data_IF_526458293553
#
_entry.id   IF_526458293553
#
_cell.length_a   1.000
_cell.length_b   1.000
_cell.length_c   1.000
_cell.angle_alpha   90.00
_cell.angle_beta   90.00
_cell.angle_gamma   90.00
#
_symmetry.space_group_name_H-M   'P 1'
#
loop_
_entity.id
_entity.type
_entity.pdbx_description
1 polymer ?
#
# COMPACT_ATOMS: atom_id res chain seq x y z
N UNK A 1 -9.54 12.75 1.12
CA UNK A 1 -9.31 13.89 2.11
C UNK A 1 -8.49 14.82 1.39
N UNK A 2 -9.16 16.35 2.72
CA UNK A 2 -8.39 17.30 2.07
C UNK A 2 -7.02 17.37 2.24
N UNK A 3 -6.17 16.81 2.62
CA UNK A 3 -5.15 16.42 2.93
C UNK A 3 -4.38 15.56 2.12
N UNK A 4 -3.73 16.39 1.03
CA UNK A 4 -2.87 15.69 -0.07
C UNK A 4 -1.88 14.86 0.35
N UNK A 5 -1.15 14.22 1.35
CA UNK A 5 -0.23 13.75 2.16
C UNK A 5 -1.20 12.39 2.58
N UNK A 6 -2.42 12.29 3.22
CA UNK A 6 -3.20 11.31 3.62
C UNK A 6 -3.79 10.73 2.01
N UNK A 7 -4.45 11.71 1.14
CA UNK A 7 -4.87 10.62 -0.26
C UNK A 7 -3.65 10.13 -1.01
N UNK A 8 -2.44 10.16 -0.83
CA UNK A 8 -1.11 9.73 -1.52
C UNK A 8 -1.19 8.78 -1.21
N UNK A 9 -1.26 8.51 0.60
CA UNK A 9 -1.14 7.35 0.96
C UNK A 9 -2.23 6.27 0.98
N UNK A 10 -3.66 6.57 1.22
CA UNK A 10 -4.36 5.58 0.22
C UNK A 10 -4.06 5.32 -0.92
N UNK A 11 -3.70 6.02 -2.14
CA UNK A 11 -3.92 5.94 -3.39
C UNK A 11 -2.56 4.90 -3.15
N UNK A 12 -1.50 4.77 -2.37
CA UNK A 12 -0.24 4.09 -2.39
C UNK A 12 -0.87 2.56 -2.15
N UNK A 13 -1.50 2.97 -1.04
CA UNK A 13 -2.14 1.47 -0.38
C UNK A 13 -2.94 0.95 -1.38
N UNK A 14 -3.79 1.34 -1.96
CA UNK A 14 -4.46 0.71 -2.59
C UNK A 14 -3.64 -0.31 -4.08
N UNK A 15 -2.94 0.60 -4.56
CA UNK A 15 -1.82 -0.06 -5.62
C UNK A 15 -1.36 -1.05 -5.23
N UNK A 16 -0.70 -1.04 -3.86
CA UNK A 16 -0.33 -2.40 -3.57
C UNK A 16 -0.61 -3.43 -3.25
N UNK A 17 -2.24 -2.72 -2.49
CA UNK A 17 -3.20 -3.95 -2.40
C UNK A 17 -3.63 -4.89 -4.14
N UNK A 18 -3.79 -3.89 -4.70
CA UNK A 18 -4.05 -4.28 -6.13
C UNK A 18 -2.95 -5.70 -6.94
N UNK A 19 -1.64 -5.01 -6.48
CA UNK A 19 0.09 -5.65 -7.04
C UNK A 19 -0.43 -7.17 -6.01
N UNK A 20 -0.69 -7.18 -4.42
CA UNK A 20 -0.31 -8.44 -3.58
C UNK A 20 -1.57 -9.34 -4.14
N UNK A 21 -2.62 -8.66 -4.83
CA UNK A 21 -3.75 -9.89 -5.05
C UNK A 21 -3.29 -10.27 -5.97
N UNK A 22 -2.84 -9.36 -7.54
CA UNK A 22 -2.24 -10.24 -8.91
C UNK A 22 -1.35 -10.76 -8.43
N UNK A 23 -0.41 -10.61 -7.42
CA UNK A 23 0.48 -11.48 -7.50
C UNK A 23 0.58 -12.62 -6.43
N UNK A 24 -0.31 -12.49 -5.45
CA UNK A 24 -0.95 -13.91 -4.76
C UNK A 24 -1.81 -14.82 -5.58
N UNK A 25 -2.82 -14.26 -6.50
CA UNK A 25 -3.20 -15.12 -7.58
C UNK A 25 -2.14 -15.95 -8.45
N UNK A 26 -0.97 -15.55 -9.12
CA UNK A 26 0.12 -16.13 -9.82
C UNK A 26 1.02 -16.61 -9.00
N UNK A 27 1.03 -16.71 -7.81
CA UNK A 27 1.97 -17.90 -7.20
C UNK A 27 1.09 -18.89 -6.85
N UNK A 28 -0.35 -18.96 -6.76
CA UNK A 28 -1.08 -19.94 -7.01
C UNK A 28 -0.81 -20.73 -8.22
N UNK A 29 -1.12 -19.69 -9.08
CA UNK A 29 -1.33 -20.43 -10.37
C UNK A 29 0.07 -21.23 -10.84
N UNK A 30 1.23 -20.68 -10.36
CA UNK A 30 2.03 -21.11 -10.67
C UNK A 30 2.64 -22.29 -9.57
N UNK A 31 2.04 -22.48 -8.53
CA UNK A 31 2.71 -24.01 -8.05
C UNK A 31 3.19 -23.47 -6.95
N UNK A 32 3.01 -22.24 -6.36
CA UNK A 32 4.05 -21.52 -5.14
C UNK A 32 5.40 -21.35 -5.30
N UNK A 33 6.26 -21.47 -6.39
CA UNK A 33 8.25 -21.29 -6.82
C UNK A 33 8.27 -20.39 -6.00
N UNK A 34 9.17 -20.80 -5.00
CA UNK A 34 9.23 -19.55 -3.52
C UNK A 34 10.31 -18.77 -3.78
N UNK A 35 10.78 -18.26 -4.99
CA UNK A 35 11.23 -16.91 -5.49
C UNK A 35 9.94 -15.86 -6.00
N UNK A 36 8.50 -16.58 -6.35
CA UNK A 36 7.49 -15.47 -6.56
C UNK A 36 6.84 -15.42 -5.00
N UNK A 37 6.84 -16.38 -4.05
CA UNK A 37 6.03 -16.62 -2.83
C UNK A 37 6.92 -15.48 -2.22
N UNK A 38 8.48 -15.34 -2.08
CA UNK A 38 9.21 -14.47 -1.24
C UNK A 38 8.71 -13.00 -1.57
N UNK A 39 8.51 -13.11 -3.34
CA UNK A 39 8.01 -11.92 -3.41
C UNK A 39 6.57 -11.22 -2.96
N UNK A 40 5.77 -12.18 -3.00
CA UNK A 40 4.23 -11.95 -2.51
C UNK A 40 4.63 -11.42 -1.21
N UNK A 41 5.39 -11.99 -0.32
CA UNK A 41 5.48 -12.24 0.90
C UNK A 41 6.20 -10.18 1.77
N UNK A 42 7.27 -10.31 0.64
CA UNK A 42 7.50 -8.61 0.65
C UNK A 42 7.13 -7.73 0.53
N UNK A 43 6.01 -7.76 -0.61
CA UNK A 43 4.82 -6.89 -1.07
C UNK A 43 3.65 -6.78 0.20
N UNK A 44 3.59 -8.24 0.65
CA UNK A 44 2.65 -8.34 1.81
C UNK A 44 3.23 -7.06 3.16
N UNK A 45 4.48 -6.96 3.72
CA UNK A 45 5.31 -6.61 4.08
C UNK A 45 5.00 -4.55 3.95
N UNK A 46 5.20 -4.65 2.94
CA UNK A 46 4.89 -3.56 2.06
C UNK A 46 3.98 -3.35 2.01
N UNK A 47 2.77 -3.39 2.00
CA UNK A 47 1.11 -3.35 1.69
C UNK A 47 1.27 -3.17 3.53
N UNK A 48 1.14 -4.00 4.72
CA UNK A 48 0.68 -3.31 5.98
C UNK A 48 1.35 -2.26 6.52
N UNK A 49 2.79 -2.16 5.84
CA UNK A 49 3.58 -0.27 6.34
C UNK A 49 2.50 0.56 5.37
N UNK A 50 2.25 0.29 4.38
CA UNK A 50 1.16 1.80 3.23
C UNK A 50 -0.10 1.56 4.52
N UNK A 51 -0.79 0.84 4.87
CA UNK A 51 -1.95 0.69 5.66
C UNK A 51 -1.41 1.32 7.09
N UNK A 52 -0.68 1.41 8.14
CA UNK A 52 0.17 1.63 9.18
C UNK A 52 -0.09 3.22 8.50
N UNK A 53 0.81 3.56 7.71
CA UNK A 53 1.38 5.08 7.46
C UNK A 53 -0.07 5.70 7.01
N UNK A 54 -1.14 5.26 5.83
CA UNK A 54 -2.25 5.83 5.90
C UNK A 54 -3.17 5.69 7.21
N UNK A 55 -3.30 5.18 8.06
CA UNK A 55 -3.78 5.48 9.35
C UNK A 55 -3.46 5.96 9.96
N UNK A 56 -1.91 5.87 10.48
CA UNK A 56 -1.08 7.48 11.04
C UNK A 56 -1.57 8.52 10.51
N UNK A 57 -1.57 8.81 9.17
CA UNK A 57 -1.66 10.34 8.05
C UNK A 57 -3.33 10.36 8.45
N UNK A 58 -4.14 9.78 8.94
CA UNK A 58 -5.36 10.13 9.03
C UNK A 58 -5.59 10.24 10.67
N UNK A 59 -5.03 9.84 11.47
CA UNK A 59 -5.19 10.48 12.84
C UNK A 59 -4.72 11.97 13.20
N UNK A 60 -3.26 11.61 12.21
CA UNK A 60 -2.34 12.85 12.59
C UNK A 60 -2.34 13.70 11.65
N UNK A 61 -3.35 14.16 10.69
CA UNK A 61 -3.00 14.91 9.50
C UNK A 61 -2.08 16.04 9.46
N UNK A 62 -1.18 16.01 8.60
CA UNK A 62 -0.10 17.12 8.30
C UNK A 62 -0.27 18.33 7.83
N UNK A 63 -0.63 19.57 8.70
CA UNK A 63 -1.16 20.65 8.40
C UNK A 63 -0.40 21.32 7.12
N UNK A 64 -1.47 21.37 6.42
CA UNK A 64 -1.19 22.01 4.83
C UNK A 64 -1.66 23.98 4.27
N UNK A 65 -1.08 23.85 3.64
CA UNK A 65 -0.93 25.57 3.21
C UNK A 65 -2.55 25.24 2.28
N UNK A 66 -3.11 26.21 2.31
CA UNK A 66 -4.09 26.80 1.50
C UNK A 66 -3.42 27.01 -0.01
N UNK A 67 -2.47 27.78 -0.14
CA UNK A 67 -1.44 28.13 -0.89
C UNK A 67 -1.05 26.84 -1.72
N UNK A 68 -0.22 25.92 -1.45
CA UNK A 68 0.19 24.83 -1.82
C UNK A 68 -0.76 23.91 -1.95
N UNK A 69 -2.39 24.18 -2.41
CA UNK A 69 -3.22 23.11 -2.21
C UNK A 69 -3.64 23.19 -4.12
#
# INVERSE_FOLDING_TARGET
SAHRATRVAFHAAFIAMLLQVAIGIHTVMSGAPWHVAILHQILAVVFFVLILRARFLSLYPRAQSVRDA
#
